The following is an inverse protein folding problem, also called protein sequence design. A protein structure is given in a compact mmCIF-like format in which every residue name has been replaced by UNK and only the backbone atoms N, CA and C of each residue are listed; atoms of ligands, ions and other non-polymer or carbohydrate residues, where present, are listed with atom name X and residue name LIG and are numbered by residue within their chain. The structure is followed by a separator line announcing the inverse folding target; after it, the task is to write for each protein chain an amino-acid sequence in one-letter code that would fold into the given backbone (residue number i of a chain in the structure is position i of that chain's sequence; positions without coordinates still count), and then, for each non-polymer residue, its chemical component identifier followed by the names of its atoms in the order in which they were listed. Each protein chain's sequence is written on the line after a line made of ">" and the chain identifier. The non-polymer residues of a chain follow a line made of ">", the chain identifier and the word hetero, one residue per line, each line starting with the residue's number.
data_IF_670899393793
#
_entry.id   IF_670899393793
#
_cell.length_a   1.000
_cell.length_b   1.000
_cell.length_c   1.000
_cell.angle_alpha   90.00
_cell.angle_beta   90.00
_cell.angle_gamma   90.00
#
_symmetry.space_group_name_H-M   'P 1'
#
loop_
_entity.id
_entity.type
_entity.pdbx_description
1 polymer ?
#
# COMPACT_ATOMS: atom_id res chain seq x y z
N UNK A 1 0.93 7.46 -14.72
CA UNK A 1 2.13 7.18 -13.71
C UNK A 1 2.79 5.87 -13.61
N UNK A 2 3.58 6.04 -13.52
CA UNK A 2 4.48 4.28 -13.48
C UNK A 2 4.79 3.91 -11.89
N UNK A 3 3.80 2.30 -11.71
CA UNK A 3 3.59 1.87 -10.52
C UNK A 3 4.66 0.53 -10.49
N UNK A 4 5.61 0.61 -9.31
CA UNK A 4 6.14 -0.91 -9.31
C UNK A 4 5.43 -1.64 -8.55
N UNK A 5 5.00 -3.39 -9.24
CA UNK A 5 4.06 -4.23 -8.28
C UNK A 5 4.91 -4.49 -7.05
N UNK A 6 4.51 -3.90 -5.44
CA UNK A 6 4.62 -4.35 -4.42
C UNK A 6 5.14 -5.32 -4.27
N UNK A 7 4.61 -6.63 -4.93
CA UNK A 7 4.97 -8.21 -4.34
C UNK A 7 5.16 -8.79 -6.28
N UNK A 8 6.49 -8.78 -6.10
CA UNK A 8 6.84 -9.59 -7.72
C UNK A 8 7.81 -8.79 -8.15
N UNK A 9 8.83 -8.27 -7.34
CA UNK A 9 10.00 -7.06 -8.10
C UNK A 9 9.75 -6.73 -9.24
N UNK A 10 10.73 -7.06 -10.13
CA UNK A 10 10.69 -5.99 -11.37
C UNK A 10 9.85 -6.06 -12.47
N UNK A 11 8.60 -6.14 -11.31
CA UNK A 11 7.18 -5.83 -12.47
C UNK A 11 6.36 -4.19 -12.29
N UNK A 12 6.23 -3.59 -13.28
CA UNK A 12 5.52 -2.56 -13.29
C UNK A 12 4.26 -1.94 -13.92
N UNK A 13 3.31 -1.54 -13.76
CA UNK A 13 2.16 -1.30 -14.67
C UNK A 13 2.26 0.44 -15.13
N UNK A 14 1.42 0.82 -15.66
CA UNK A 14 0.82 2.13 -16.17
C UNK A 14 -0.22 2.73 -15.56
N UNK A 15 -0.06 3.39 -14.49
CA UNK A 15 -1.61 3.81 -14.04
C UNK A 15 -1.95 5.15 -14.21
N UNK A 16 -3.47 5.04 -14.06
CA UNK A 16 -4.24 6.30 -14.20
C UNK A 16 -4.81 6.53 -13.40
N UNK A 17 -4.40 7.78 -12.23
CA UNK A 17 -4.73 7.86 -10.79
C UNK A 17 -6.25 8.49 -10.80
N UNK A 18 -7.15 9.00 -12.14
CA UNK A 18 -8.11 9.52 -12.43
C UNK A 18 -8.91 8.37 -12.30
N UNK A 19 -8.80 7.32 -12.68
CA UNK A 19 -9.82 6.07 -11.95
C UNK A 19 -9.67 5.00 -11.92
N UNK A 20 -8.31 4.99 -11.30
CA UNK A 20 -7.68 3.71 -10.88
C UNK A 20 -7.30 2.22 -11.64
N UNK A 21 -7.64 2.81 -13.26
CA UNK A 21 -7.16 1.67 -14.36
C UNK A 21 -5.80 1.57 -13.94
N UNK A 22 -5.38 0.35 -14.89
CA UNK A 22 -3.74 0.04 -14.86
C UNK A 22 -3.69 -0.91 -16.11
N UNK A 23 -2.60 -0.28 -16.96
CA UNK A 23 -2.05 -1.73 -17.76
C UNK A 23 -1.81 -3.17 -17.61
N UNK A 24 -1.26 -4.45 -18.62
CA UNK A 24 -0.66 -5.45 -17.90
C UNK A 24 0.49 -4.99 -17.43
N UNK A 25 1.13 -5.77 -16.56
CA UNK A 25 2.21 -5.74 -15.73
C UNK A 25 3.38 -6.52 -17.00
N UNK A 26 4.36 -5.02 -16.54
CA UNK A 26 5.72 -5.36 -17.92
C UNK A 26 6.81 -5.71 -16.93
N UNK A 27 8.35 -5.82 -17.41
CA UNK A 27 9.20 -5.86 -16.79
C UNK A 27 9.91 -4.57 -16.50
N UNK A 28 10.66 -4.11 -15.50
CA UNK A 28 11.10 -2.81 -15.03
C UNK A 28 12.63 -2.80 -15.92
N UNK A 29 12.55 -1.86 -17.03
CA UNK A 29 13.72 -1.78 -17.83
C UNK A 29 13.82 -0.25 -18.03
N UNK A 30 14.52 0.49 -16.78
CA UNK A 30 14.86 1.28 -16.46
C UNK A 30 13.60 2.74 -16.32
N UNK A 31 12.42 1.67 -16.01
CA UNK A 31 11.66 2.76 -15.13
C UNK A 31 11.27 4.19 -14.05
N UNK A 32 10.95 4.91 -14.33
CA UNK A 32 11.06 6.03 -13.22
C UNK A 32 9.72 5.59 -12.95
N UNK A 33 10.12 5.29 -10.98
CA UNK A 33 8.66 4.33 -10.29
C UNK A 33 7.85 5.59 -9.61
N UNK A 34 6.78 6.04 -9.60
CA UNK A 34 5.95 6.64 -8.87
C UNK A 34 5.36 6.12 -7.81
N UNK A 35 5.43 5.11 -7.12
CA UNK A 35 5.25 4.22 -5.90
C UNK A 35 4.81 3.09 -6.70
N UNK A 36 4.00 2.26 -5.42
CA UNK A 36 3.50 1.01 -5.65
C UNK A 36 2.56 0.23 -5.97
N UNK A 37 2.28 -0.11 -6.26
CA UNK A 37 0.82 -1.02 -6.59
C UNK A 37 0.65 -2.57 -5.97
N UNK A 38 -0.37 -3.12 -5.85
CA UNK A 38 -0.86 -4.70 -6.14
C UNK A 38 -1.83 -5.26 -6.18
N UNK A 39 -1.90 -6.25 -7.23
CA UNK A 39 -3.54 -6.42 -7.43
C UNK A 39 -3.95 -7.32 -6.91
N UNK A 40 -4.78 -7.06 -5.87
CA UNK A 40 -5.20 -8.35 -5.25
C UNK A 40 -6.57 -9.00 -5.52
N UNK A 41 -7.21 -9.71 -4.92
CA UNK A 41 -8.10 -10.86 -5.07
C UNK A 41 -9.76 -9.59 -5.13
N UNK A 42 -9.73 -8.30 -4.81
CA UNK A 42 -10.57 -7.42 -4.95
C UNK A 42 -10.75 -6.18 -5.21
N UNK A 43 -8.81 -6.28 -6.28
CA UNK A 43 -9.15 -5.22 -7.07
C UNK A 43 -7.50 -4.52 -7.09
N UNK A 44 -7.49 -3.62 -7.66
CA UNK A 44 -5.93 -2.58 -7.16
C UNK A 44 -5.75 -2.10 -6.72
N UNK A 45 -5.03 -1.83 -5.52
CA UNK A 45 -4.45 -0.91 -4.76
C UNK A 45 -3.40 -0.42 -4.41
N UNK A 46 -3.22 0.87 -4.66
CA UNK A 46 -1.85 1.55 -5.38
C UNK A 46 -1.56 2.94 -4.00
N UNK A 47 -0.38 3.21 -4.29
CA UNK A 47 -0.06 4.21 -3.57
C UNK A 47 1.09 4.90 -4.01
N UNK A 48 0.98 6.54 -4.06
CA UNK A 48 1.78 7.48 -5.25
C UNK A 48 1.47 8.67 -4.38
N UNK A 49 2.69 9.75 -5.01
CA UNK A 49 2.59 11.22 -4.40
C UNK A 49 1.69 11.88 -4.93
N UNK A 50 1.03 12.83 -4.15
CA UNK A 50 0.20 14.20 -4.65
C UNK A 50 0.94 15.28 -4.45
N UNK A 51 1.98 15.44 -4.95
CA UNK A 51 3.40 16.63 -4.62
C UNK A 51 2.43 17.96 -3.98
N UNK A 52 1.40 18.31 -5.10
CA UNK A 52 0.57 19.30 -4.86
C UNK A 52 -0.27 19.86 -3.13
N UNK A 53 -0.29 18.54 -3.41
CA UNK A 53 -1.32 18.35 -1.77
C UNK A 53 -0.09 17.82 -0.59
N UNK A 54 1.14 17.88 -1.25
CA UNK A 54 2.00 17.46 -0.15
C UNK A 54 1.72 16.19 0.75
N UNK A 55 1.08 15.20 -0.26
CA UNK A 55 1.18 14.05 0.87
C UNK A 55 1.15 12.80 -0.27
N UNK A 56 1.00 11.29 0.44
CA UNK A 56 0.89 10.34 -0.36
C UNK A 56 -0.81 9.99 -0.38
N UNK A 57 -1.46 9.23 -1.33
CA UNK A 57 -2.46 9.20 -2.03
C UNK A 57 -2.52 7.65 -1.77
N UNK A 58 -3.42 6.61 -1.45
CA UNK A 58 -3.86 5.52 -1.06
C UNK A 58 -5.05 5.40 -2.40
N UNK A 59 -5.04 4.54 -3.05
CA UNK A 59 -6.17 4.30 -4.49
C UNK A 59 -6.49 2.76 -4.12
N UNK A 60 -7.79 2.54 -3.67
CA UNK A 60 -8.52 1.37 -3.94
C UNK A 60 -9.72 0.95 -4.45
N UNK A 61 -9.69 0.54 -5.65
CA UNK A 61 -10.90 -0.17 -7.05
C UNK A 61 -11.44 1.72 -7.27
N UNK A 62 -10.58 2.60 -7.30
CA UNK A 62 -11.25 3.89 -7.59
C UNK A 62 -11.45 4.70 -6.51
N UNK A 63 -11.89 4.81 -5.61
CA UNK A 63 -11.43 5.41 -4.39
C UNK A 63 -10.10 6.30 -3.52
N UNK A 64 -10.06 7.07 -3.17
CA UNK A 64 -8.64 7.66 -3.02
C UNK A 64 -9.00 8.18 -1.56
N UNK A 65 -7.88 7.88 -1.07
CA UNK A 65 -7.62 8.79 0.41
C UNK A 65 -6.20 9.49 0.35
N UNK A 66 -6.30 10.58 0.96
CA UNK A 66 -5.10 11.27 1.35
C UNK A 66 -4.52 10.81 3.14
N UNK A 67 -3.10 9.98 2.63
CA UNK A 67 -2.89 9.28 3.79
C UNK A 67 -2.39 10.09 5.21
N UNK A 68 -2.54 11.60 4.94
CA UNK A 68 -1.83 12.15 6.10
C UNK A 68 -2.74 13.30 6.35
N UNK A 69 -3.85 13.49 6.15
CA UNK A 69 -5.16 14.54 7.02
C UNK A 69 -5.38 13.40 8.05
N UNK A 70 -5.61 14.62 8.46
CA UNK A 70 -5.76 13.96 10.25
C UNK A 70 -7.25 13.08 10.51
N UNK A 71 -8.24 13.14 9.47
CA UNK A 71 -9.06 12.44 9.32
C UNK A 71 -9.20 10.89 8.75
N UNK A 72 -7.93 10.99 7.96
CA UNK A 72 -7.33 9.70 7.57
C UNK A 72 -7.32 8.47 8.67
N UNK A 73 -7.62 7.62 8.50
CA UNK A 73 -8.06 6.42 9.94
C UNK A 73 -7.42 5.13 8.96
N UNK A 74 -6.23 4.53 9.50
CA UNK A 74 -5.66 2.78 9.40
C UNK A 74 -5.87 2.40 10.15
N UNK A 75 -6.40 0.69 10.08
CA UNK A 75 -6.45 0.12 10.64
C UNK A 75 -5.60 -1.36 10.37
N UNK A 76 -4.99 -1.96 10.91
CA UNK A 76 -4.27 -3.48 10.03
C UNK A 76 -3.85 -4.22 10.93
N UNK A 77 -4.48 -5.54 11.52
CA UNK A 77 -4.61 -6.47 12.66
C UNK A 77 -4.61 -7.94 11.87
N UNK A 78 -3.08 -8.53 12.58
CA UNK A 78 -3.27 -10.25 12.22
C UNK A 78 -4.36 -10.93 13.36
N UNK A 79 -5.55 -11.55 12.54
CA UNK A 79 -6.19 -12.79 13.59
C UNK A 79 -5.35 -14.03 13.91
N UNK A 80 -4.37 -14.34 14.94
CA UNK A 80 -3.72 -15.85 14.88
C UNK A 80 -4.54 -16.65 14.90
N UNK A 81 -5.53 -16.65 15.25
CA UNK A 81 -6.75 -17.93 16.09
C UNK A 81 -6.82 -18.80 14.72
N UNK A 82 -7.35 -17.64 13.47
CA UNK A 82 -8.16 -18.22 12.47
C UNK A 82 -6.97 -17.94 11.09
N UNK A 83 -6.13 -17.36 11.15
CA UNK A 83 -4.73 -16.79 9.71
C UNK A 83 -5.09 -15.83 9.22
N UNK A 84 -6.18 -14.71 10.06
CA UNK A 84 -6.05 -13.80 8.95
C UNK A 84 -5.88 -12.62 9.42
N UNK A 85 -5.58 -11.57 8.35
CA UNK A 85 -5.35 -10.55 8.21
C UNK A 85 -6.60 -9.45 7.88
N UNK A 86 -7.39 -8.36 8.90
CA UNK A 86 -7.79 -7.52 8.73
C UNK A 86 -7.37 -5.96 8.23
N UNK A 87 -7.84 -5.34 7.22
CA UNK A 87 -7.32 -3.95 6.87
C UNK A 87 -8.26 -3.52 6.54
N UNK A 88 -8.63 -1.64 6.90
CA UNK A 88 -9.33 -0.88 7.03
C UNK A 88 -8.66 0.14 6.88
N UNK A 89 -8.96 1.52 5.76
CA UNK A 89 -8.73 2.49 5.32
C UNK A 89 -10.21 3.40 5.50
N UNK A 90 -10.22 4.48 6.27
CA UNK A 90 -11.02 5.16 6.25
C UNK A 90 -10.99 6.84 6.21
N UNK A 91 -11.82 7.73 5.99
CA UNK A 91 -12.10 9.27 6.55
C UNK A 91 -13.33 9.69 6.16
N UNK A 92 -13.46 10.91 6.45
CA UNK A 92 -15.08 11.37 6.89
C UNK A 92 -16.13 10.91 5.49
N UNK A 93 -15.59 10.75 4.60
CA UNK A 93 -16.36 10.01 3.13
C UNK A 93 -16.66 8.97 2.80
N UNK A 94 -15.35 8.12 2.68
CA UNK A 94 -15.27 6.92 2.13
C UNK A 94 -15.14 5.37 3.18
N UNK A 95 -15.22 4.56 3.30
CA UNK A 95 -14.52 3.47 3.61
C UNK A 95 -14.14 1.94 3.13
N UNK A 96 -12.74 1.89 3.47
CA UNK A 96 -12.49 0.92 2.61
C UNK A 96 -12.38 -0.19 3.71
N UNK A 97 -13.31 -1.60 3.67
CA UNK A 97 -12.53 -3.04 4.84
C UNK A 97 -12.68 -4.26 3.87
N UNK A 98 -11.50 -5.20 4.43
CA UNK A 98 -11.10 -6.05 3.88
C UNK A 98 -10.32 -6.93 5.00
N UNK A 99 -11.12 -8.50 4.85
CA UNK A 99 -10.16 -9.82 5.77
C UNK A 99 -9.70 -10.98 4.61
N UNK A 100 -8.58 -10.64 4.75
CA UNK A 100 -7.99 -11.34 3.73
C UNK A 100 -7.01 -13.15 4.30
N UNK A 101 -6.16 -14.11 3.94
CA UNK A 101 -5.45 -14.97 4.21
C UNK A 101 -3.72 -14.08 4.82
N UNK A 102 -3.75 -14.12 6.07
CA UNK A 102 -2.30 -13.05 6.72
C UNK A 102 -1.25 -14.02 5.41
N UNK A 103 -0.17 -13.10 5.83
CA UNK A 103 0.88 -14.11 4.89
C UNK A 103 1.71 -14.77 4.98
N UNK A 104 1.82 -14.83 6.84
CA UNK A 104 2.47 -15.46 7.59
C UNK A 104 2.00 -17.25 7.49
N UNK A 105 0.32 -16.89 7.10
CA UNK A 105 -0.56 -18.27 6.93
C UNK A 105 0.34 -19.74 6.62
N UNK A 106 1.04 -19.90 5.87
CA UNK A 106 2.03 -20.77 4.55
C UNK A 106 3.22 -20.81 4.76
N UNK A 107 3.38 -20.10 6.29
CA UNK A 107 5.16 -19.99 6.85
C UNK A 107 5.92 -21.28 7.51
N UNK A 108 5.95 -22.30 6.90
CA UNK A 108 6.72 -23.30 7.86
C UNK A 108 7.34 -22.82 8.94
N UNK A 109 6.64 -23.31 10.46
CA UNK A 109 7.38 -22.86 11.59
C UNK A 109 7.11 -21.48 11.95
N UNK A 110 6.12 -20.81 11.38
CA UNK A 110 6.09 -18.95 11.94
C UNK A 110 5.09 -19.63 13.17
N UNK A 111 5.57 -19.32 14.35
CA UNK A 111 4.72 -19.29 15.68
C UNK A 111 4.37 -17.92 15.59
N UNK A 112 3.19 -17.51 15.76
CA UNK A 112 2.23 -16.42 16.48
C UNK A 112 2.94 -15.70 17.64
N UNK A 113 3.50 -15.34 18.00
CA UNK A 113 4.37 -14.41 19.48
C UNK A 113 3.40 -13.81 19.82
N UNK A 114 2.45 -14.18 20.88
CA UNK A 114 1.52 -13.33 21.81
C UNK A 114 1.84 -11.80 22.00
N UNK A 115 3.68 -12.15 21.93
CA UNK A 115 4.05 -10.50 22.55
C UNK A 115 4.73 -9.94 21.21
N UNK A 116 4.12 -10.29 20.34
CA UNK A 116 4.69 -9.58 18.56
C UNK A 116 3.80 -8.35 18.03
N UNK A 117 4.18 -7.39 18.88
CA UNK A 117 4.26 -5.81 18.67
C UNK A 117 5.82 -5.05 17.69
N UNK A 118 6.20 -6.17 17.49
CA UNK A 118 7.75 -6.41 17.17
C UNK A 118 7.96 -6.35 15.98
N UNK A 119 6.79 -6.65 15.13
CA UNK A 119 6.85 -6.97 13.31
C UNK A 119 6.27 -6.08 12.30
N UNK A 120 5.68 -5.05 12.67
CA UNK A 120 5.55 -3.82 12.41
C UNK A 120 6.16 -3.61 10.86
N UNK A 121 7.07 -3.80 11.11
CA UNK A 121 8.70 -3.44 10.13
C UNK A 121 8.56 -4.80 9.16
N UNK A 122 8.41 -5.87 9.27
CA UNK A 122 8.43 -7.34 8.83
C UNK A 122 6.78 -7.19 7.57
N UNK A 123 5.73 -6.84 8.05
CA UNK A 123 4.37 -6.66 7.67
C UNK A 123 4.69 -5.77 6.55
N UNK A 124 5.44 -4.17 6.77
CA UNK A 124 5.68 -3.66 5.49
C UNK A 124 6.35 -3.77 4.49
N UNK A 125 6.99 -5.28 4.76
CA UNK A 125 7.61 -6.10 3.40
C UNK A 125 7.05 -6.91 3.10
N UNK A 126 6.13 -7.56 3.49
CA UNK A 126 4.72 -8.84 3.44
C UNK A 126 4.05 -8.36 2.53
N UNK A 127 3.41 -7.14 3.11
CA UNK A 127 1.57 -7.34 3.22
C UNK A 127 1.59 -5.35 3.03
N UNK A 128 1.25 -5.50 1.07
CA UNK A 128 0.81 -4.14 0.51
C UNK A 128 -0.12 -3.18 1.90
N UNK A 129 -1.05 -3.95 2.23
CA UNK A 129 -1.58 -3.33 3.22
C UNK A 129 -1.36 -2.88 4.47
N UNK A 130 -0.02 -3.87 4.90
CA UNK A 130 0.74 -3.73 6.13
C UNK A 130 2.00 -2.28 5.94
N UNK A 131 2.24 -2.11 4.69
CA UNK A 131 3.05 -1.29 4.09
C UNK A 131 2.26 0.31 4.37
N UNK A 132 0.78 0.21 4.17
CA UNK A 132 -0.05 0.94 4.02
C UNK A 132 0.34 1.96 5.27
N UNK A 133 0.04 1.48 6.31
CA UNK A 133 -0.39 1.27 7.72
C UNK A 133 0.89 1.66 8.33
N UNK A 134 2.33 1.27 7.83
CA UNK A 134 3.64 1.75 8.25
C UNK A 134 3.85 2.86 7.49
N UNK A 135 3.47 3.18 6.62
CA UNK A 135 3.12 4.84 5.68
C UNK A 135 2.62 5.97 6.58
N UNK A 136 1.75 5.25 7.10
CA UNK A 136 0.97 6.29 7.86
C UNK A 136 0.98 6.59 8.89
N UNK A 137 1.86 5.92 9.80
CA UNK A 137 2.08 5.78 11.13
C UNK A 137 3.84 6.42 11.26
N UNK A 138 4.41 7.04 9.61
CA UNK A 138 5.52 7.06 9.69
C UNK A 138 5.62 8.54 8.74
N UNK A 139 5.00 9.95 9.37
CA UNK A 139 5.12 10.91 8.73
C UNK A 139 6.61 11.19 8.58
N UNK A 140 7.67 11.33 8.63
CA UNK A 140 9.10 11.31 8.67
C UNK A 140 9.41 10.51 7.27
N UNK A 141 8.49 9.77 6.75
CA UNK A 141 8.97 8.90 5.59
C UNK A 141 8.15 9.97 4.51
N UNK A 142 7.41 10.59 4.62
CA UNK A 142 6.22 11.33 3.74
C UNK A 142 7.26 12.08 2.61
N UNK A 143 7.66 13.30 3.16
CA UNK A 143 8.57 14.20 2.42
C UNK A 143 9.49 13.62 1.36
N UNK A 144 10.36 12.71 2.04
CA UNK A 144 11.25 11.65 1.18
C UNK A 144 10.51 10.81 0.32
N UNK A 145 9.62 10.67 0.42
CA UNK A 145 9.03 9.53 -0.57
C UNK A 145 8.14 10.46 -1.72
N UNK A 146 7.33 11.32 -1.09
CA UNK A 146 7.05 12.90 -2.48
C UNK A 146 8.23 13.18 -2.88
N UNK A 147 9.19 13.40 -2.66
CA UNK A 147 10.55 14.00 -3.07
C UNK A 147 11.15 12.66 -4.57
N UNK A 148 11.04 11.27 -3.66
CA UNK A 148 11.65 10.90 -4.58
C UNK A 148 10.75 10.29 -5.98
N UNK A 149 9.69 10.29 -5.60
CA UNK A 149 8.53 9.74 -6.47
C UNK A 149 7.89 10.99 -7.49
N UNK A 150 7.90 12.07 -7.21
CA UNK A 150 7.45 13.37 -7.74
C UNK A 150 8.18 13.53 -8.82
N UNK A 151 9.68 13.22 -8.61
CA UNK A 151 10.25 13.24 -9.99
C UNK A 151 9.80 12.73 -11.28
N UNK A 152 9.50 11.75 -11.09
CA UNK A 152 9.08 10.66 -11.79
C UNK A 152 7.52 10.84 -12.63
N UNK A 153 7.01 11.72 -11.74
CA UNK A 153 5.80 11.66 -12.42
C UNK A 153 5.41 12.92 -13.94
N UNK A 154 4.60 11.68 -15.13
CA UNK A 154 4.35 13.18 -16.28
C UNK A 154 4.26 14.50 -15.67
N UNK A 155 5.17 15.45 -16.83
CA UNK A 155 5.17 16.41 -16.74
C UNK A 155 4.36 17.14 -17.40
#
# INVERSE_FOLDING_TARGET
>A
MILKKFKGGSKYTEYNPVDGSASEFGEIEGAEICGFCEQTRWGLAAVYPAPEEETLIVQINGTTWDLFTSDTTVVYNHHYDDEMTYFKIADEENEYEVRYEAWWKDVPHFEPNKWAASREDENSHEDFFGYVLMLWQSEEKKDNLIESWSGNLPK
#
